data_IF_421568376092
#
_entry.id   IF_421568376092
#
_cell.length_a   1.000
_cell.length_b   1.000
_cell.length_c   1.000
_cell.angle_alpha   90.00
_cell.angle_beta   90.00
_cell.angle_gamma   90.00
#
_symmetry.space_group_name_H-M   'P 1'
#
loop_
_entity.id
_entity.type
_entity.pdbx_description
1 polymer ?
#
# COMPACT_ATOMS: atom_id res chain seq x y z
N UNK A 1 0.40 -6.12 -2.85
CA UNK A 1 -0.90 -7.12 -2.70
C UNK A 1 -1.01 -7.97 -3.64
N UNK A 2 -1.40 -7.00 -5.18
CA UNK A 2 -2.00 -7.81 -5.82
C UNK A 2 -1.25 -9.49 -6.45
N UNK A 3 -0.12 -8.69 -6.73
CA UNK A 3 1.00 -9.70 -7.30
C UNK A 3 0.65 -10.93 -5.98
N UNK A 4 0.70 -10.97 -4.91
CA UNK A 4 0.84 -12.18 -3.94
C UNK A 4 -0.80 -12.93 -3.80
N UNK A 5 -1.49 -12.22 -4.54
CA UNK A 5 -3.31 -12.77 -4.37
C UNK A 5 -3.29 -13.31 -5.77
N UNK A 6 -2.26 -13.05 -6.89
CA UNK A 6 -2.14 -13.36 -8.02
C UNK A 6 -1.62 -14.68 -8.08
N UNK A 7 -0.09 -14.87 -6.67
CA UNK A 7 0.36 -16.03 -7.17
C UNK A 7 -0.29 -16.64 -6.38
N UNK A 8 -0.97 -16.57 -5.22
CA UNK A 8 -1.81 -17.84 -4.51
C UNK A 8 -2.67 -18.09 -5.19
N UNK A 9 -3.69 -17.96 -6.38
CA UNK A 9 -4.44 -18.25 -6.95
C UNK A 9 -4.08 -18.86 -7.83
N UNK A 10 -2.89 -18.49 -8.71
CA UNK A 10 -2.07 -19.86 -9.45
C UNK A 10 -1.46 -20.90 -8.81
N UNK A 11 -0.83 -20.67 -7.74
CA UNK A 11 -0.28 -21.88 -6.96
C UNK A 11 -1.76 -22.89 -6.85
N UNK A 12 -2.46 -22.10 -6.40
CA UNK A 12 -4.08 -23.08 -6.09
C UNK A 12 -4.56 -23.85 -7.50
N UNK A 13 -4.39 -23.05 -8.33
CA UNK A 13 -4.83 -24.28 -10.09
C UNK A 13 -3.75 -24.72 -10.17
N UNK A 14 -2.37 -24.34 -9.76
CA UNK A 14 -1.03 -25.36 -9.94
C UNK A 14 -1.46 -26.81 -9.47
N UNK A 15 -1.74 -26.65 -8.20
CA UNK A 15 -1.86 -28.04 -6.71
C UNK A 15 -3.12 -28.98 -7.63
N UNK A 16 -4.36 -28.42 -8.11
CA UNK A 16 -5.80 -28.78 -8.91
C UNK A 16 -5.38 -29.47 -9.87
N UNK A 17 -4.74 -28.68 -10.59
CA UNK A 17 -4.38 -29.56 -11.81
C UNK A 17 -3.52 -30.81 -11.96
N UNK A 18 -2.47 -30.53 -10.71
CA UNK A 18 -1.19 -31.59 -10.91
C UNK A 18 -1.98 -32.56 -10.09
N UNK A 19 -2.79 -32.80 -9.34
CA UNK A 19 -3.50 -34.00 -8.68
C UNK A 19 -4.71 -34.56 -9.63
N UNK A 20 -5.38 -34.35 -10.98
CA UNK A 20 -5.86 -34.59 -11.32
C UNK A 20 -5.69 -35.07 -12.73
N UNK A 21 -5.46 -36.73 -12.84
CA UNK A 21 -4.98 -37.14 -14.13
C UNK A 21 -5.93 -36.82 -15.46
N UNK A 22 -5.06 -36.27 -16.30
CA UNK A 22 -5.21 -35.80 -17.76
C UNK A 22 -4.23 -35.07 -18.69
N UNK A 23 -4.74 -34.75 -19.60
CA UNK A 23 -3.63 -34.66 -20.67
C UNK A 23 -3.21 -33.02 -20.00
N UNK A 24 -3.13 -31.96 -19.09
CA UNK A 24 -2.93 -30.89 -18.68
C UNK A 24 -1.94 -31.21 -17.64
N UNK A 25 -2.21 -32.65 -17.41
CA UNK A 25 -1.13 -32.55 -15.77
C UNK A 25 0.18 -32.47 -15.60
N UNK A 26 0.81 -32.83 -16.61
CA UNK A 26 2.46 -32.73 -17.53
C UNK A 26 2.13 -30.71 -16.44
N UNK A 27 1.62 -29.91 -16.94
CA UNK A 27 1.90 -28.67 -16.53
C UNK A 27 1.07 -28.32 -15.52
N UNK A 28 0.93 -28.95 -14.28
CA UNK A 28 0.57 -28.50 -13.08
C UNK A 28 1.62 -28.11 -12.36
N UNK A 29 2.62 -29.64 -12.46
CA UNK A 29 4.16 -28.69 -11.74
C UNK A 29 4.46 -27.62 -11.88
N UNK A 30 4.99 -26.73 -13.44
CA UNK A 30 5.18 -26.05 -13.77
C UNK A 30 4.64 -24.76 -13.65
N UNK A 31 2.88 -25.09 -13.36
CA UNK A 31 2.32 -23.68 -13.14
C UNK A 31 2.63 -23.54 -11.46
N UNK A 32 2.90 -25.09 -10.68
CA UNK A 32 2.68 -24.34 -8.98
C UNK A 32 4.07 -24.00 -8.68
N UNK A 33 5.29 -24.57 -9.41
CA UNK A 33 6.17 -23.61 -9.39
C UNK A 33 6.39 -22.33 -9.85
N UNK A 34 5.60 -22.01 -10.73
CA UNK A 34 5.59 -20.51 -11.25
C UNK A 34 4.85 -20.04 -10.18
N UNK A 35 3.47 -20.20 -9.60
CA UNK A 35 2.73 -19.53 -8.93
C UNK A 35 3.65 -19.24 -7.09
N UNK A 36 4.06 -20.30 -6.92
CA UNK A 36 5.23 -20.11 -5.86
C UNK A 36 6.50 -18.99 -6.16
N UNK A 37 7.32 -18.75 -7.49
CA UNK A 37 8.02 -17.36 -7.69
C UNK A 37 6.90 -16.18 -7.38
N UNK A 38 6.47 -15.78 -8.43
CA UNK A 38 5.33 -15.25 -8.39
C UNK A 38 4.50 -14.29 -7.30
N UNK A 39 4.59 -15.44 -6.39
CA UNK A 39 4.40 -14.77 -4.39
C UNK A 39 5.56 -14.52 -3.78
N UNK A 40 6.89 -15.07 -4.17
CA UNK A 40 7.98 -15.11 -3.89
C UNK A 40 8.29 -13.41 -4.16
N UNK A 41 8.02 -13.15 -5.29
CA UNK A 41 8.42 -11.89 -5.84
C UNK A 41 7.93 -10.73 -5.13
N UNK A 42 6.38 -11.42 -5.31
CA UNK A 42 5.31 -10.60 -5.08
C UNK A 42 5.61 -10.15 -3.37
N UNK A 43 5.65 -10.79 -2.70
CA UNK A 43 6.85 -10.59 -1.56
C UNK A 43 7.33 -9.87 -1.42
N UNK A 44 8.55 -9.88 -1.78
CA UNK A 44 9.76 -9.44 -1.96
C UNK A 44 10.01 -7.95 -2.39
N UNK A 45 9.04 -8.09 -3.45
CA UNK A 45 8.72 -6.32 -3.80
C UNK A 45 7.70 -5.56 -2.80
N UNK A 46 6.59 -5.93 -2.35
CA UNK A 46 6.20 -5.22 -1.62
C UNK A 46 6.25 -5.57 -0.25
N UNK A 47 7.68 -5.92 0.29
CA UNK A 47 8.36 -5.46 1.69
C UNK A 47 9.08 -4.40 1.76
N UNK A 48 9.51 -4.02 0.47
CA UNK A 48 10.12 -3.01 0.58
C UNK A 48 9.74 -1.59 0.19
N UNK A 49 9.93 -0.75 1.25
CA UNK A 49 9.12 0.63 1.40
C UNK A 49 10.68 1.62 1.52
N UNK A 50 10.67 2.67 0.29
CA UNK A 50 11.71 3.65 0.58
C UNK A 50 10.78 5.01 1.08
N UNK A 51 11.10 5.78 2.15
CA UNK A 51 10.93 6.81 2.55
C UNK A 51 12.07 8.27 2.35
N UNK A 52 11.23 9.49 1.28
CA UNK A 52 12.10 10.28 0.86
C UNK A 52 12.28 11.52 2.61
N UNK A 53 13.73 11.77 2.25
CA UNK A 53 13.67 12.69 3.11
C UNK A 53 12.95 14.40 3.16
N UNK A 54 12.85 14.34 4.55
CA UNK A 54 11.80 15.10 4.90
C UNK A 54 10.31 14.61 4.62
N UNK A 55 10.12 13.49 4.69
CA UNK A 55 9.03 12.72 5.14
C UNK A 55 9.28 11.75 5.88
N UNK A 56 7.78 11.06 6.70
CA UNK A 56 7.49 10.10 7.57
C UNK A 56 6.64 9.19 7.07
N UNK A 57 6.74 8.06 7.08
CA UNK A 57 5.65 6.59 6.15
C UNK A 57 4.68 6.52 7.80
N UNK A 58 3.49 6.58 7.83
CA UNK A 58 2.25 6.19 8.86
C UNK A 58 2.10 4.74 8.37
N UNK A 59 1.90 3.58 9.02
CA UNK A 59 1.89 2.37 9.06
C UNK A 59 0.55 1.99 9.47
N UNK A 60 -0.23 1.42 8.31
CA UNK A 60 -1.83 1.09 8.55
C UNK A 60 -1.69 -0.38 8.42
N UNK A 61 -2.68 -0.58 9.48
CA UNK A 61 -2.69 -2.20 9.18
C UNK A 61 -3.98 -2.75 9.08
N UNK A 62 -4.97 -3.50 8.17
CA UNK A 62 -6.70 -3.25 8.09
C UNK A 62 -7.02 -2.22 8.75
N UNK A 63 -7.29 -0.56 8.14
CA UNK A 63 -7.84 0.13 9.08
C UNK A 63 -7.31 0.46 10.52
N UNK A 64 -6.11 0.00 11.17
CA UNK A 64 -5.61 0.31 12.45
C UNK A 64 -4.27 0.78 12.32
N UNK A 65 -3.99 2.05 12.43
CA UNK A 65 -2.95 2.94 12.38
C UNK A 65 -1.86 2.70 13.27
N UNK A 66 -0.84 2.53 13.25
CA UNK A 66 0.46 2.28 14.51
C UNK A 66 0.86 3.27 14.84
N UNK A 67 1.26 3.26 15.77
CA UNK A 67 1.65 4.57 16.80
C UNK A 67 3.36 4.64 16.35
N UNK A 68 4.27 3.99 16.18
CA UNK A 68 5.56 3.86 15.14
C UNK A 68 5.35 4.37 13.85
N UNK A 69 6.07 5.47 13.25
CA UNK A 69 6.45 5.93 11.72
C UNK A 69 7.91 5.28 11.43
N UNK A 70 7.89 5.58 10.43
CA UNK A 70 9.11 5.06 9.24
C UNK A 70 10.01 6.58 8.61
N UNK A 71 11.15 6.28 9.57
CA UNK A 71 11.73 7.88 9.29
C UNK A 71 12.04 7.58 7.65
N UNK A 72 12.87 8.54 7.62
CA UNK A 72 13.38 8.47 5.88
C UNK A 72 14.74 7.39 5.84
N UNK A 73 14.33 7.03 4.53
CA UNK A 73 15.17 5.62 4.64
C UNK A 73 14.94 4.41 3.78
N UNK A 74 15.32 3.12 3.43
CA UNK A 74 14.79 2.10 3.33
C UNK A 74 14.61 1.28 4.22
N UNK A 75 13.03 0.80 4.36
CA UNK A 75 12.66 -0.16 5.32
C UNK A 75 12.20 -1.24 5.14
N UNK A 76 12.35 -2.34 5.81
CA UNK A 76 11.61 -3.66 5.50
C UNK A 76 10.23 -3.86 5.82
N UNK A 77 9.17 -4.08 5.86
CA UNK A 77 7.71 -4.15 6.21
C UNK A 77 7.29 -5.42 5.73
N UNK A 78 5.90 -5.55 6.30
CA UNK A 78 5.08 -6.39 5.73
C UNK A 78 4.11 -5.62 4.98
N UNK A 79 4.85 -6.91 3.48
CA UNK A 79 3.83 -6.41 2.38
C UNK A 79 2.33 -6.34 2.67
N UNK A 80 1.59 -6.50 3.56
CA UNK A 80 0.28 -6.42 3.95
C UNK A 80 -0.01 -4.81 4.97
N UNK A 81 1.06 -3.91 5.28
CA UNK A 81 1.17 -2.80 5.73
C UNK A 81 1.01 -1.69 4.45
N UNK A 82 0.26 -0.70 5.08
CA UNK A 82 0.18 0.10 3.92
C UNK A 82 0.55 1.45 4.42
N UNK A 83 1.19 2.23 3.78
CA UNK A 83 2.18 2.90 4.45
C UNK A 83 1.78 4.36 3.35
N UNK A 84 1.58 5.40 4.15
CA UNK A 84 1.27 6.85 3.83
C UNK A 84 2.04 7.61 4.05
N UNK A 85 3.12 8.51 2.79
CA UNK A 85 4.11 9.23 3.39
C UNK A 85 3.75 10.81 3.83
N UNK A 86 3.71 11.28 4.95
CA UNK A 86 3.10 12.48 5.47
C UNK A 86 4.80 13.60 5.11
N UNK A 87 4.28 14.47 4.96
CA UNK A 87 5.33 16.02 4.45
C UNK A 87 5.59 16.40 6.07
N UNK A 88 7.04 16.53 6.68
CA UNK A 88 7.07 16.93 7.85
C UNK A 88 8.11 18.39 7.75
N UNK A 89 8.34 18.64 6.43
CA UNK A 89 9.03 20.37 6.05
C UNK A 89 8.02 21.58 6.93
N UNK A 90 9.00 22.28 7.18
CA UNK A 90 7.96 23.11 7.70
C UNK A 90 7.28 24.21 6.17
N UNK A 91 6.10 24.18 6.79
CA UNK A 91 5.00 24.84 5.25
C UNK A 91 4.81 26.14 5.58
N UNK A 92 5.88 27.10 5.08
CA UNK A 92 5.11 28.26 5.21
C UNK A 92 4.03 28.74 4.42
N UNK A 93 3.12 28.95 5.63
CA UNK A 93 1.88 29.26 5.41
C UNK A 93 1.58 30.95 6.06
N UNK A 94 1.00 31.26 4.57
CA UNK A 94 0.82 32.78 4.43
C UNK A 94 -0.48 33.12 4.53
N UNK A 95 -1.52 33.18 6.05
CA UNK A 95 -2.39 34.42 6.18
C UNK A 95 -3.17 35.06 5.04
N UNK A 96 -3.22 35.22 4.34
CA UNK A 96 -3.69 36.39 3.52
C UNK A 96 -5.19 36.64 4.36
N UNK A 97 -4.84 37.70 5.01
CA UNK A 97 -5.62 38.38 5.54
C UNK A 97 -6.84 38.98 4.77
N UNK A 98 -7.87 38.67 3.83
CA UNK A 98 -8.71 38.97 3.20
C UNK A 98 -10.05 38.54 4.06
N UNK A 99 -9.83 39.61 5.05
CA UNK A 99 -11.10 40.10 6.42
C UNK A 99 -12.14 40.31 4.91
N UNK A 100 -12.81 39.33 4.36
CA UNK A 100 -14.17 39.95 3.62
C UNK A 100 -15.25 39.17 4.13
N UNK A 101 -14.48 38.78 5.82
CA UNK A 101 -16.26 38.41 6.59
C UNK A 101 -16.54 39.62 7.66
N UNK A 102 -16.58 41.28 7.10
CA UNK A 102 -16.33 42.40 8.00
C UNK A 102 -17.41 43.56 6.87
N UNK A 103 -18.79 43.70 8.23
CA UNK A 103 -19.64 44.62 7.29
C UNK A 103 -20.66 44.41 5.67
N UNK A 104 -21.47 43.14 5.52
CA UNK A 104 -22.89 43.59 5.09
C UNK A 104 -23.13 44.18 5.49
N UNK A 105 -23.29 45.60 5.87
CA UNK A 105 -23.95 46.48 6.51
C UNK A 105 -25.54 46.65 5.26
N UNK A 106 -26.14 45.68 5.79
CA UNK A 106 -27.71 45.63 4.78
C UNK A 106 -28.49 44.85 6.46
N UNK A 107 -29.63 46.05 6.32
CA UNK A 107 -30.89 46.02 7.60
C UNK A 107 -31.62 44.73 7.56
N UNK A 108 -30.78 43.57 8.97
CA UNK A 108 -31.43 42.37 8.81
C UNK A 108 -32.53 42.14 10.11
N UNK A 109 -33.74 43.49 10.02
CA UNK A 109 -34.96 44.31 10.66
C UNK A 109 -35.72 43.14 10.48
N UNK A 110 -36.25 42.04 11.52
CA UNK A 110 -37.32 41.19 11.75
C UNK A 110 -38.71 41.74 11.31
#
# INVERSE_FOLDING_TARGET
MALIIVGMIVLIIGVVIARNPGAVQRYGGIIRIAGIIIMVIGVLIGSIVQIDAGQVGVKKLFGKVQNDVLHSGLHMINPLIEVTTLDIKTQNYTMSGVHDEGSKNGDDAI
#
